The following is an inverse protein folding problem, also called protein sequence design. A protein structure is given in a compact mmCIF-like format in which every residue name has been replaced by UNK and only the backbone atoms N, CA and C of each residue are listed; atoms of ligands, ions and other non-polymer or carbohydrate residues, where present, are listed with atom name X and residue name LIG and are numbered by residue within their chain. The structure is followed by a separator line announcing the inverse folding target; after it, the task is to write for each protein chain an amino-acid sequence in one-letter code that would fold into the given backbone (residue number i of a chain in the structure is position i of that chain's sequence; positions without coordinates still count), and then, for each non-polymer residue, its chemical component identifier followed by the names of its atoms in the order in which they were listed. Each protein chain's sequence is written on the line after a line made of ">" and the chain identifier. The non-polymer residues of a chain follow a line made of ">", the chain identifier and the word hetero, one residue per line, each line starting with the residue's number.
data_IF_765390031755
#
_entry.id   IF_765390031755
#
_cell.length_a   1.000
_cell.length_b   1.000
_cell.length_c   1.000
_cell.angle_alpha   90.00
_cell.angle_beta   90.00
_cell.angle_gamma   90.00
#
_symmetry.space_group_name_H-M   'P 1'
#
loop_
_entity.id
_entity.type
_entity.pdbx_description
1 polymer ?
#
# COMPACT_ATOMS: atom_id res chain seq x y z
N UNK A 1 -18.21 24.21 5.50
CA UNK A 1 -19.10 23.25 5.12
C UNK A 1 -18.50 22.69 3.83
N UNK A 2 -18.35 23.32 2.82
CA UNK A 2 -17.63 22.90 1.13
C UNK A 2 -16.26 21.71 1.09
N UNK A 3 -15.27 22.23 2.67
CA UNK A 3 -13.96 21.56 2.65
C UNK A 3 -14.33 20.25 3.39
N UNK A 4 -14.87 20.44 4.33
CA UNK A 4 -15.67 19.18 4.25
C UNK A 4 -16.61 17.94 4.19
N UNK A 5 -17.39 18.65 2.77
CA UNK A 5 -17.82 17.89 2.14
C UNK A 5 -17.27 17.24 1.28
N UNK A 6 -16.24 17.91 0.59
CA UNK A 6 -15.39 18.07 -0.85
C UNK A 6 -14.08 16.83 -0.32
N UNK A 7 -14.16 17.04 0.54
CA UNK A 7 -12.61 16.31 1.31
C UNK A 7 -12.95 15.10 2.34
N UNK A 8 -14.28 14.55 2.16
CA UNK A 8 -15.11 13.59 3.62
C UNK A 8 -14.15 12.71 3.57
N UNK A 9 -14.32 12.09 2.31
CA UNK A 9 -13.37 10.42 2.10
C UNK A 9 -12.16 10.35 2.73
N UNK A 10 -11.47 11.36 2.24
CA UNK A 10 -9.97 11.54 2.80
C UNK A 10 -10.06 11.80 4.35
N UNK A 11 -10.55 12.38 5.16
CA UNK A 11 -11.19 12.64 6.17
C UNK A 11 -11.11 11.69 7.30
N UNK A 12 -11.95 11.23 6.43
CA UNK A 12 -12.65 9.78 7.56
C UNK A 12 -11.66 8.48 7.33
N UNK A 13 -10.80 8.27 6.26
CA UNK A 13 -10.11 7.39 5.86
C UNK A 13 -9.27 7.38 7.07
N UNK A 14 -8.52 8.65 6.70
CA UNK A 14 -7.48 9.43 7.35
C UNK A 14 -7.58 9.47 9.22
N UNK A 15 -9.23 9.57 9.91
CA UNK A 15 -9.14 9.63 10.56
C UNK A 15 -9.47 8.19 11.46
N UNK A 16 -9.75 7.13 10.57
CA UNK A 16 -9.60 5.54 11.05
C UNK A 16 -8.28 4.71 10.69
N UNK A 17 -7.05 5.51 10.08
CA UNK A 17 -5.67 5.12 9.87
C UNK A 17 -5.14 5.76 11.63
N UNK A 18 -5.55 7.17 12.03
CA UNK A 18 -4.92 7.61 13.27
C UNK A 18 -5.73 6.54 14.07
N UNK A 19 -6.82 6.36 14.09
CA UNK A 19 -7.39 5.58 15.24
C UNK A 19 -6.30 4.30 15.00
N UNK A 20 -6.70 3.37 14.09
CA UNK A 20 -5.71 2.41 13.95
C UNK A 20 -4.32 2.00 14.55
N UNK A 21 -3.72 2.97 13.88
CA UNK A 21 -2.30 3.41 14.33
C UNK A 21 -1.70 3.60 15.68
N UNK A 22 -3.13 4.34 16.56
CA UNK A 22 -2.44 4.30 17.84
C UNK A 22 -3.31 2.94 18.49
N UNK A 23 -4.37 2.53 18.24
CA UNK A 23 -4.26 0.95 18.56
C UNK A 23 -3.60 0.42 18.25
N UNK A 24 -2.74 0.50 17.13
CA UNK A 24 -1.40 -0.74 17.27
C UNK A 24 -0.56 -0.53 18.22
N UNK A 25 -0.14 1.19 18.03
CA UNK A 25 0.85 1.27 18.96
C UNK A 25 0.97 1.45 20.05
N UNK A 26 -0.52 1.34 21.24
CA UNK A 26 -1.09 0.94 22.51
C UNK A 26 -1.10 -0.29 22.85
N UNK A 27 -1.56 -1.38 21.69
CA UNK A 27 -1.66 -2.44 21.98
C UNK A 27 -0.35 -3.34 22.12
N UNK A 28 0.40 -3.16 20.94
CA UNK A 28 1.60 -3.62 20.83
C UNK A 28 2.88 -3.33 22.55
N UNK A 29 2.72 -1.67 22.56
CA UNK A 29 3.31 -1.74 23.69
C UNK A 29 2.98 -2.35 24.67
N UNK A 30 1.71 -2.75 25.04
CA UNK A 30 1.30 -3.55 25.99
C UNK A 30 1.65 -4.63 25.98
N UNK A 31 1.64 -5.55 24.88
CA UNK A 31 2.20 -6.67 24.59
C UNK A 31 3.64 -6.67 25.16
N UNK A 32 4.64 -6.39 24.42
CA UNK A 32 5.90 -6.17 24.45
C UNK A 32 6.26 -5.59 26.25
N UNK A 33 5.41 -5.19 26.66
CA UNK A 33 5.53 -4.65 28.17
C UNK A 33 6.06 -6.02 29.36
N UNK A 34 4.35 -6.85 28.59
CA UNK A 34 4.05 -8.22 29.27
C UNK A 34 4.78 -9.09 29.14
N UNK A 35 5.28 -9.32 27.26
CA UNK A 35 6.75 -10.18 27.29
C UNK A 35 8.06 -9.93 28.47
N UNK A 36 8.56 -8.29 28.69
CA UNK A 36 9.74 -8.43 29.22
C UNK A 36 9.47 -8.65 30.59
N UNK A 37 8.44 -7.91 31.04
CA UNK A 37 8.34 -8.26 32.86
C UNK A 37 8.32 -9.96 32.60
N UNK A 38 7.61 -11.00 31.83
CA UNK A 38 8.19 -12.56 31.92
C UNK A 38 9.00 -12.79 31.83
N UNK A 39 10.32 -12.39 31.25
CA UNK A 39 11.96 -12.06 31.41
C UNK A 39 12.23 -11.23 32.64
N UNK A 40 11.54 -10.57 33.32
CA UNK A 40 11.86 -9.77 34.53
C UNK A 40 12.95 -8.59 34.22
N UNK A 41 12.16 -8.29 33.12
CA UNK A 41 12.73 -6.91 32.29
C UNK A 41 11.99 -5.72 32.60
N UNK A 42 12.48 -4.62 32.77
CA UNK A 42 11.42 -3.65 32.93
C UNK A 42 11.02 -3.46 31.36
N UNK A 43 9.71 -3.24 31.26
CA UNK A 43 8.47 -2.87 29.80
C UNK A 43 8.76 -1.77 29.31
N UNK A 44 9.25 -0.72 29.74
CA UNK A 44 9.87 0.45 28.97
C UNK A 44 8.49 1.40 29.24
N UNK A 45 8.92 2.41 28.48
CA UNK A 45 7.55 3.42 28.12
C UNK A 45 7.25 3.29 26.91
N UNK A 46 6.20 3.69 26.56
CA UNK A 46 5.28 3.73 25.12
C UNK A 46 6.53 4.52 24.27
N UNK A 47 6.91 5.84 24.48
CA UNK A 47 7.73 6.55 23.48
C UNK A 47 9.02 5.62 22.99
N UNK A 48 9.49 4.84 24.26
CA UNK A 48 10.39 3.96 23.82
C UNK A 48 10.12 2.95 23.09
N UNK A 49 8.91 2.86 23.02
CA UNK A 49 8.66 1.29 22.08
C UNK A 49 7.95 1.94 20.64
N UNK A 50 7.41 3.29 20.58
CA UNK A 50 7.10 3.65 19.19
C UNK A 50 8.85 4.16 18.17
N UNK A 51 10.11 3.71 18.66
CA UNK A 51 11.24 4.16 18.28
C UNK A 51 11.98 3.04 18.12
N UNK A 52 11.23 1.58 18.87
CA UNK A 52 11.83 -0.37 18.68
C UNK A 52 11.71 -0.34 17.17
N UNK A 53 13.03 -1.44 16.92
CA UNK A 53 12.72 -2.45 15.81
C UNK A 53 11.51 -3.34 15.62
N UNK A 54 10.55 -3.72 16.43
CA UNK A 54 9.56 -4.47 16.87
C UNK A 54 8.42 -3.41 16.26
N UNK A 55 8.17 -2.15 16.89
CA UNK A 55 7.13 -1.33 16.64
C UNK A 55 7.08 -1.38 14.70
N UNK A 56 8.44 -0.45 14.32
CA UNK A 56 8.53 -0.07 13.16
C UNK A 56 8.73 -1.23 12.17
N UNK A 57 8.97 -2.45 12.46
CA UNK A 57 8.86 -4.04 11.53
C UNK A 57 7.63 -3.81 10.81
N UNK A 58 6.67 -3.97 12.29
CA UNK A 58 5.59 -4.34 12.12
C UNK A 58 4.79 -3.03 11.24
N UNK A 59 4.66 -2.28 11.85
CA UNK A 59 4.02 -0.86 11.22
C UNK A 59 4.72 -0.51 9.42
N UNK A 60 6.04 -1.10 9.34
CA UNK A 60 6.57 -0.78 7.84
C UNK A 60 6.29 -2.25 6.72
N UNK A 61 5.96 -3.41 7.42
CA UNK A 61 5.47 -4.64 7.15
C UNK A 61 4.20 -4.16 6.23
N UNK A 62 3.52 -4.43 7.25
CA UNK A 62 1.99 -3.55 6.50
C UNK A 62 1.69 -2.35 5.53
N UNK A 63 2.60 -1.13 5.42
CA UNK A 63 2.99 -0.18 4.57
C UNK A 63 3.14 -0.69 3.62
N UNK A 64 4.49 -1.40 3.64
CA UNK A 64 5.11 -2.15 1.99
C UNK A 64 3.90 -2.70 1.44
N UNK A 65 3.16 -4.15 2.35
CA UNK A 65 2.11 -4.68 1.09
C UNK A 65 1.07 -3.88 0.49
N UNK A 66 0.67 -3.04 1.64
CA UNK A 66 -0.30 -2.10 0.91
C UNK A 66 0.18 -1.29 -0.63
N UNK A 67 1.52 -0.97 0.01
CA UNK A 67 1.68 0.14 -1.38
C UNK A 67 2.46 -0.87 -2.66
N UNK A 68 3.10 -1.74 -2.23
CA UNK A 68 3.06 -2.81 -3.64
C UNK A 68 1.59 -3.18 -4.67
N UNK A 69 0.71 -3.70 -3.21
CA UNK A 69 -0.83 -3.95 -4.03
C UNK A 69 -0.92 -2.75 -4.79
N UNK A 70 -1.28 -1.77 -4.26
CA UNK A 70 -1.41 -0.13 -5.14
C UNK A 70 -0.65 -0.14 -6.14
N UNK A 71 0.45 -0.22 -6.19
CA UNK A 71 1.42 -0.23 -7.18
C UNK A 71 1.16 -1.20 -8.46
N UNK A 72 1.21 -2.64 -7.82
CA UNK A 72 1.13 -3.74 -8.83
C UNK A 72 -0.63 -3.74 -9.31
N UNK A 73 -1.55 -2.88 -8.70
CA UNK A 73 -2.72 -2.80 -9.28
C UNK A 73 -2.96 -1.83 -10.08
N UNK A 74 -2.31 -0.56 -10.17
CA UNK A 74 -2.37 0.70 -10.78
C UNK A 74 -1.47 0.41 -12.41
N UNK A 75 -0.25 -0.39 -12.29
CA UNK A 75 0.87 -0.85 -13.48
C UNK A 75 -0.15 -1.94 -14.28
N UNK A 76 -0.67 -2.54 -13.81
CA UNK A 76 -0.88 -4.11 -14.32
C UNK A 76 -2.34 -3.61 -15.11
N UNK A 77 -3.19 -2.85 -14.44
CA UNK A 77 -4.68 -2.40 -14.98
C UNK A 77 -4.32 -1.80 -16.06
N UNK A 78 -3.07 -1.19 -16.22
CA UNK A 78 -2.75 -0.03 -17.62
C UNK A 78 -2.34 -1.79 -18.64
N UNK A 79 -2.40 -2.80 -18.57
CA UNK A 79 -1.55 -3.26 -19.62
C UNK A 79 -2.33 -4.91 -19.74
N UNK A 80 -3.22 -5.11 -18.29
CA UNK A 80 -3.91 -6.10 -18.22
C UNK A 80 -5.80 -6.08 -18.27
N UNK A 81 -6.28 -7.01 -19.12
CA UNK A 81 -7.60 -6.62 -19.30
C UNK A 81 -8.56 -7.44 -18.39
N UNK A 82 -9.52 -7.56 -17.87
CA UNK A 82 -10.62 -8.42 -17.55
C UNK A 82 -11.67 -7.93 -17.59
N UNK A 83 -12.48 -8.37 -18.60
CA UNK A 83 -13.78 -8.66 -19.30
C UNK A 83 -14.29 -8.24 -18.36
N UNK A 84 -15.43 -7.36 -17.91
CA UNK A 84 -17.05 -7.35 -17.43
C UNK A 84 -16.78 -6.58 -15.52
N UNK A 85 -15.45 -6.41 -15.73
CA UNK A 85 -14.66 -5.56 -14.50
C UNK A 85 -15.08 -4.00 -14.66
N UNK A 86 -15.28 -3.33 -13.18
CA UNK A 86 -15.72 -1.60 -13.12
C UNK A 86 -14.04 -1.63 -13.02
N UNK A 87 -13.13 -2.19 -13.09
CA UNK A 87 -11.34 -1.96 -12.50
C UNK A 87 -10.65 -2.51 -13.57
N UNK A 88 -11.12 -2.34 -14.83
CA UNK A 88 -10.60 -2.98 -16.03
C UNK A 88 -10.69 -1.94 -17.41
N UNK A 89 -10.18 -1.27 -17.98
CA UNK A 89 -10.10 -0.82 -19.55
C UNK A 89 -10.94 -1.84 -20.13
N UNK A 90 -12.23 -1.19 -21.17
CA UNK A 90 -12.55 -1.89 -21.98
C UNK A 90 -11.77 -2.10 -23.15
N UNK A 91 -11.76 -3.43 -23.31
CA UNK A 91 -10.85 -3.99 -24.34
C UNK A 91 -11.00 -3.07 -25.97
N UNK A 92 -12.31 -2.54 -26.38
CA UNK A 92 -12.82 -2.54 -27.84
C UNK A 92 -12.70 -1.07 -27.63
N UNK A 93 -12.61 0.02 -26.81
CA UNK A 93 -12.38 1.39 -26.43
C UNK A 93 -11.06 2.12 -26.87
N UNK A 94 -11.03 2.80 -27.63
CA UNK A 94 -9.34 3.58 -28.25
C UNK A 94 -8.45 3.74 -26.50
N UNK A 95 -7.43 4.22 -26.77
CA UNK A 95 -6.44 4.63 -25.83
C UNK A 95 -6.76 5.91 -25.80
N UNK A 96 -7.41 6.17 -23.72
CA UNK A 96 -7.73 7.41 -23.47
C UNK A 96 -6.24 8.48 -23.52
N UNK A 97 -4.98 7.79 -23.23
CA UNK A 97 -3.82 8.55 -22.99
C UNK A 97 -3.45 8.60 -24.86
N UNK A 98 -3.53 8.47 -25.85
CA UNK A 98 -3.02 8.72 -26.65
C UNK A 98 -2.59 10.25 -27.36
N UNK A 99 -1.50 10.57 -27.85
CA UNK A 99 -0.80 11.36 -28.40
C UNK A 99 -1.16 12.80 -27.48
N UNK A 100 -0.44 12.69 -26.35
CA UNK A 100 -0.32 13.35 -25.17
C UNK A 100 0.57 14.56 -25.51
N UNK A 101 0.81 14.90 -26.53
CA UNK A 101 1.85 16.10 -27.11
C UNK A 101 0.15 17.33 -27.06
N UNK A 102 -0.64 16.56 -28.02
CA UNK A 102 -2.59 16.90 -28.75
C UNK A 102 -2.76 17.41 -27.33
N UNK A 103 -2.94 16.50 -25.99
CA UNK A 103 -3.73 16.64 -25.16
C UNK A 103 -2.95 17.89 -24.02
N UNK A 104 -1.58 18.15 -24.06
CA UNK A 104 -1.18 19.00 -23.02
C UNK A 104 -1.39 20.55 -23.71
N UNK A 105 -1.55 20.56 -24.94
CA UNK A 105 -2.53 22.16 -25.03
C UNK A 105 -3.83 22.13 -25.12
N UNK A 106 -4.67 21.19 -24.03
CA UNK A 106 -6.03 21.54 -23.81
C UNK A 106 -6.73 22.49 -22.73
N UNK A 107 -6.92 23.31 -22.55
CA UNK A 107 -6.85 24.58 -21.62
C UNK A 107 -7.43 23.46 -20.22
N UNK A 108 -6.11 23.99 -19.03
CA UNK A 108 -6.44 23.11 -17.95
C UNK A 108 -5.46 22.38 -17.87
N UNK A 109 -4.97 21.61 -19.05
CA UNK A 109 -3.74 20.83 -19.02
C UNK A 109 -2.54 21.09 -17.66
N UNK A 110 -2.53 19.88 -17.10
CA UNK A 110 -1.31 19.95 -15.67
C UNK A 110 -0.16 20.71 -16.71
N UNK A 111 0.76 21.56 -16.33
CA UNK A 111 1.92 22.01 -16.71
C UNK A 111 3.55 20.79 -17.20
N UNK A 112 3.37 20.47 -16.31
CA UNK A 112 4.43 19.13 -16.43
C UNK A 112 4.00 18.61 -18.26
N UNK A 113 2.95 18.34 -18.54
CA UNK A 113 2.58 17.96 -19.90
C UNK A 113 3.30 18.71 -21.39
N UNK A 114 3.89 20.29 -20.58
CA UNK A 114 4.47 21.05 -21.53
C UNK A 114 5.66 21.08 -21.41
N UNK A 115 6.04 20.79 -20.51
CA UNK A 115 7.82 21.18 -20.12
C UNK A 115 8.66 20.17 -20.57
N UNK A 116 8.63 19.60 -22.18
CA UNK A 116 9.48 18.65 -22.77
C UNK A 116 9.10 17.04 -22.53
N UNK A 117 9.50 16.20 -23.29
CA UNK A 117 9.62 15.03 -23.46
C UNK A 117 9.67 14.21 -22.13
N UNK A 118 11.03 14.33 -21.43
CA UNK A 118 11.33 13.86 -20.16
C UNK A 118 9.83 13.78 -19.11
N UNK A 119 9.41 15.46 -18.83
CA UNK A 119 8.88 15.95 -17.72
C UNK A 119 7.32 15.01 -17.93
N UNK A 120 6.93 15.28 -19.22
CA UNK A 120 6.23 14.20 -19.71
C UNK A 120 5.87 13.01 -19.47
N UNK A 121 7.09 12.33 -19.64
CA UNK A 121 7.15 10.81 -19.53
C UNK A 121 6.83 10.42 -17.75
N UNK A 122 7.31 11.33 -16.91
CA UNK A 122 7.54 10.95 -15.53
C UNK A 122 6.47 11.61 -15.25
N UNK A 123 5.31 12.53 -15.52
CA UNK A 123 4.37 13.12 -14.81
C UNK A 123 3.42 11.57 -15.29
N UNK A 124 3.14 11.40 -16.47
CA UNK A 124 2.06 10.16 -17.32
C UNK A 124 2.62 8.89 -16.21
N UNK A 125 3.63 8.55 -15.56
CA UNK A 125 3.90 7.69 -14.80
C UNK A 125 3.69 7.76 -13.46
N UNK A 126 3.57 9.16 -13.01
CA UNK A 126 4.31 9.62 -11.42
C UNK A 126 3.11 8.96 -10.44
N UNK A 127 2.12 8.45 -10.70
CA UNK A 127 0.72 7.44 -9.67
C UNK A 127 2.15 6.58 -9.36
N UNK A 128 2.19 5.60 -10.47
CA UNK A 128 3.11 4.90 -10.36
C UNK A 128 4.63 4.42 -9.49
N UNK A 129 5.24 5.40 -10.12
CA UNK A 129 6.45 5.27 -9.52
C UNK A 129 6.26 6.00 -8.23
N UNK A 130 5.45 7.12 -7.71
CA UNK A 130 4.69 7.58 -6.17
C UNK A 130 4.90 6.37 -5.61
N UNK A 131 4.13 4.85 -5.93
CA UNK A 131 3.58 3.93 -4.84
C UNK A 131 5.02 3.40 -5.10
N UNK A 132 5.63 2.68 -5.83
CA UNK A 132 6.56 1.78 -6.00
C UNK A 132 7.33 2.62 -5.25
N UNK A 133 8.29 4.23 -5.04
CA UNK A 133 8.95 4.83 -4.36
C UNK A 133 9.02 4.61 -2.98
N UNK A 134 6.93 4.73 -2.29
CA UNK A 134 6.41 4.50 -1.09
C UNK A 134 6.82 3.09 -0.71
N UNK A 135 6.58 1.96 -1.54
CA UNK A 135 6.83 0.46 -1.52
C UNK A 135 8.77 0.17 -1.16
N UNK A 136 9.42 1.04 -1.87
CA UNK A 136 10.62 0.55 -1.65
C UNK A 136 11.55 1.46 -0.14
N UNK A 137 10.39 2.34 -0.07
CA UNK A 137 11.02 2.98 1.18
C UNK A 137 10.78 2.34 2.39
N UNK A 138 9.17 1.76 2.37
CA UNK A 138 8.52 1.16 3.55
C UNK A 138 9.14 -0.23 3.45
N UNK A 139 9.81 -1.03 2.36
CA UNK A 139 10.42 -1.93 2.72
C UNK A 139 11.79 -1.73 3.37
N UNK A 140 12.44 -1.01 2.79
CA UNK A 140 14.16 -1.10 3.71
C UNK A 140 13.91 -0.50 5.14
N UNK A 141 12.71 -0.17 5.44
CA UNK A 141 12.36 0.25 7.09
C UNK A 141 11.92 -1.07 7.64
N UNK A 142 11.10 -2.12 7.08
CA UNK A 142 10.77 -3.13 7.03
C UNK A 142 11.51 -4.23 7.87
N UNK A 143 12.74 -4.08 6.37
CA UNK A 143 13.66 -5.23 5.98
C UNK A 143 14.74 -4.71 7.44
N UNK A 144 15.21 -3.54 7.67
CA UNK A 144 16.55 -3.09 8.27
C UNK A 144 15.88 -2.88 10.03
N UNK A 145 14.76 -2.98 10.10
CA UNK A 145 14.36 -3.07 11.56
C UNK A 145 13.79 -4.65 11.63
N UNK A 146 13.60 -5.29 11.43
CA UNK A 146 13.11 -6.82 10.77
C UNK A 146 14.87 -6.94 11.50
N UNK A 147 15.52 -6.94 10.94
CA UNK A 147 16.86 -7.62 10.78
C UNK A 147 17.57 -6.84 11.99
N UNK A 148 17.26 -5.94 12.89
CA UNK A 148 17.46 -5.51 14.12
C UNK A 148 16.91 -6.47 15.34
N UNK A 149 15.37 -6.36 15.52
CA UNK A 149 14.49 -7.20 16.03
C UNK A 149 15.37 -9.03 16.12
N UNK A 150 15.11 -9.37 15.06
CA UNK A 150 15.66 -10.83 15.03
C UNK A 150 16.97 -10.93 15.85
N UNK A 151 18.02 -9.57 15.49
CA UNK A 151 19.38 -9.46 16.07
C UNK A 151 19.50 -9.27 17.54
N UNK A 152 18.08 -8.79 17.94
CA UNK A 152 17.67 -8.51 19.92
C UNK A 152 17.79 -9.54 20.41
N UNK A 153 16.52 -10.74 19.56
CA UNK A 153 16.29 -11.83 19.58
C UNK A 153 17.12 -12.77 20.03
N UNK A 154 18.07 -12.84 19.15
CA UNK A 154 19.26 -13.88 18.58
C UNK A 154 20.26 -13.47 19.69
N UNK A 155 20.80 -12.01 20.53
CA UNK A 155 21.70 -11.73 21.28
C UNK A 155 21.28 -12.23 23.27
N UNK A 156 19.60 -12.29 23.16
CA UNK A 156 19.01 -12.16 24.29
C UNK A 156 18.97 -14.77 24.37
N UNK A 157 19.14 -14.99 23.35
CA UNK A 157 19.27 -16.52 23.32
C UNK A 157 21.08 -16.83 22.92
N UNK A 158 21.52 -15.97 23.49
CA UNK A 158 23.27 -16.50 22.99
C UNK A 158 24.03 -15.67 22.00
N UNK A 159 23.01 -16.73 20.45
CA UNK A 159 23.23 -16.07 19.14
C UNK A 159 23.91 -15.44 18.77
N UNK A 160 24.76 -15.44 17.21
CA UNK A 160 25.53 -14.25 16.84
C UNK A 160 23.98 -13.35 15.98
N UNK A 161 23.72 -12.46 15.90
CA UNK A 161 22.98 -11.21 14.72
C UNK A 161 23.41 -11.44 14.04
N UNK A 162 22.51 -11.66 12.78
CA UNK A 162 22.52 -11.66 11.30
C UNK A 162 22.50 -10.14 11.16
N UNK A 163 23.55 -9.43 10.40
CA UNK A 163 23.60 -8.41 9.70
C UNK A 163 22.32 -7.98 8.61
N UNK A 164 21.46 -7.05 8.61
CA UNK A 164 20.92 -6.84 7.90
C UNK A 164 21.04 -6.97 6.39
N UNK A 165 21.89 -7.10 5.25
CA UNK A 165 22.47 -7.66 4.24
C UNK A 165 21.90 -9.27 4.54
N UNK A 166 22.40 -10.11 5.38
CA UNK A 166 22.40 -11.65 5.20
C UNK A 166 21.06 -11.71 6.19
N UNK A 167 20.71 -10.76 6.42
CA UNK A 167 18.49 -10.98 7.09
C UNK A 167 17.86 -10.74 5.77
N UNK A 168 17.94 -10.34 4.28
CA UNK A 168 17.94 -10.19 3.43
C UNK A 168 17.28 -11.29 2.53
N UNK A 169 18.10 -12.42 2.86
CA UNK A 169 17.87 -13.74 2.56
C UNK A 169 17.68 -14.38 3.10
N UNK A 170 17.17 -14.39 4.93
CA UNK A 170 15.98 -14.85 5.63
C UNK A 170 14.92 -15.22 5.56
N UNK A 171 14.81 -16.68 5.29
CA UNK A 171 13.44 -17.25 5.25
C UNK A 171 12.50 -16.18 6.36
N UNK A 172 12.79 -15.81 7.31
CA UNK A 172 11.67 -14.77 8.27
C UNK A 172 10.72 -13.48 7.53
N UNK A 173 12.33 -12.55 6.82
CA UNK A 173 11.59 -11.74 6.60
C UNK A 173 10.81 -11.88 5.18
N UNK A 174 10.52 -12.43 4.43
CA UNK A 174 10.02 -13.25 3.31
C UNK A 174 8.64 -13.74 3.56
N UNK A 175 8.35 -14.33 4.94
CA UNK A 175 7.32 -14.80 5.63
C UNK A 175 6.35 -13.43 6.01
N UNK A 176 7.31 -12.91 6.95
CA UNK A 176 6.60 -11.47 7.02
C UNK A 176 6.15 -10.34 5.99
N UNK A 177 6.53 -10.55 4.46
CA UNK A 177 6.48 -10.13 4.00
C UNK A 177 5.16 -10.59 3.15
N UNK A 178 5.25 -12.46 2.35
CA UNK A 178 5.03 -12.87 1.90
C UNK A 178 3.06 -13.46 2.49
N UNK A 179 2.97 -13.43 3.86
CA UNK A 179 1.68 -13.43 5.06
C UNK A 179 1.16 -12.13 4.33
N UNK A 180 1.38 -10.97 4.13
CA UNK A 180 0.52 -9.99 3.80
C UNK A 180 0.05 -9.59 2.17
N UNK A 181 1.50 -9.86 1.81
CA UNK A 181 1.19 -9.72 0.20
C UNK A 181 0.10 -11.07 -0.26
N UNK A 182 -0.43 -12.07 0.27
CA UNK A 182 -0.85 -13.04 -0.44
C UNK A 182 -2.31 -12.21 -0.09
N UNK A 183 -3.04 -11.60 0.98
CA UNK A 183 -4.56 -11.34 1.38
C UNK A 183 -4.40 -10.26 0.72
N UNK A 184 -3.38 -9.23 0.46
CA UNK A 184 -3.81 -7.84 -0.03
C UNK A 184 -4.22 -8.53 -1.58
N UNK A 185 -3.58 -9.13 -2.38
CA UNK A 185 -3.28 -9.67 -3.54
C UNK A 185 -5.21 -10.32 -3.95
N UNK A 186 -5.03 -11.53 -3.08
CA UNK A 186 -6.67 -12.06 -3.08
C UNK A 186 -7.84 -10.93 -2.88
N UNK A 187 -7.43 -9.70 -1.63
CA UNK A 187 -8.74 -9.17 -1.64
C UNK A 187 -9.00 -8.30 -2.91
N UNK A 188 -7.92 -8.00 -3.46
CA UNK A 188 -8.04 -7.30 -4.77
C UNK A 188 -8.39 -7.68 -5.84
N UNK A 189 -8.31 -8.89 -6.19
CA UNK A 189 -8.41 -9.73 -7.22
C UNK A 189 -10.20 -10.31 -6.84
N UNK A 190 -10.31 -10.60 -5.43
CA UNK A 190 -11.74 -10.61 -5.09
C UNK A 190 -12.77 -9.37 -5.34
N UNK A 191 -12.74 -8.24 -5.26
CA UNK A 191 -13.02 -7.02 -5.54
C UNK A 191 -13.16 -6.95 -7.60
N UNK A 192 -11.88 -7.66 -7.86
CA UNK A 192 -11.95 -7.50 -9.47
C UNK A 192 -13.27 -8.27 -10.39
N UNK A 193 -13.18 -9.33 -9.55
CA UNK A 193 -14.32 -10.47 -9.87
C UNK A 193 -15.76 -10.02 -9.33
N UNK A 194 -15.85 -10.05 -8.24
CA UNK A 194 -17.05 -9.32 -7.57
C UNK A 194 -17.66 -8.18 -8.37
N UNK A 195 -16.62 -7.15 -8.67
CA UNK A 195 -17.16 -6.00 -9.38
C UNK A 195 -18.15 -6.21 -10.39
N UNK A 196 -17.95 -6.90 -11.29
CA UNK A 196 -18.45 -7.89 -12.46
C UNK A 196 -19.85 -8.29 -11.66
N UNK A 197 -20.20 -8.79 -11.14
CA UNK A 197 -21.47 -9.49 -10.35
C UNK A 197 -22.46 -8.70 -9.57
N UNK A 198 -22.08 -7.69 -8.85
CA UNK A 198 -22.46 -7.36 -7.55
C UNK A 198 -22.29 -5.35 -7.92
N UNK A 199 -23.45 -4.87 -7.68
CA UNK A 199 -23.10 -3.54 -7.35
C UNK A 199 -23.74 -2.93 -6.00
N UNK A 200 -22.95 -2.11 -5.81
CA UNK A 200 -23.01 -0.69 -4.83
C UNK A 200 -23.49 0.95 -4.75
N UNK A 201 -24.48 0.91 -5.01
CA UNK A 201 -25.21 2.16 -5.57
C UNK A 201 -24.21 3.45 -4.63
N UNK A 202 -23.73 4.22 -5.93
CA UNK A 202 -22.91 5.32 -5.88
C UNK A 202 -21.74 4.77 -5.66
N UNK A 203 -21.14 3.83 -5.66
CA UNK A 203 -19.52 3.52 -5.43
C UNK A 203 -19.22 4.09 -6.48
N UNK A 204 -17.98 4.26 -7.31
CA UNK A 204 -16.81 4.32 -8.04
C UNK A 204 -16.20 2.87 -8.30
N UNK A 205 -16.51 1.49 -7.33
CA UNK A 205 -15.58 0.53 -6.77
C UNK A 205 -16.31 -0.47 -7.89
N UNK A 206 -17.65 -0.30 -8.29
CA UNK A 206 -18.60 -1.75 -9.22
C UNK A 206 -19.41 -0.02 -10.30
N UNK A 207 -19.65 -1.00 -11.32
CA UNK A 207 -20.69 -0.84 -12.56
C UNK A 207 -21.71 -0.09 -12.20
N UNK A 208 -22.44 0.83 -12.63
CA UNK A 208 -23.77 1.01 -12.55
C UNK A 208 -25.24 0.34 -12.35
N UNK A 209 -25.74 0.62 -11.79
CA UNK A 209 -26.60 -0.75 -11.35
C UNK A 209 -27.21 -1.21 -11.93
N UNK A 210 -27.86 -0.46 -13.39
CA UNK A 210 -28.15 -0.64 -14.61
C UNK A 210 -27.56 -1.26 -15.40
N UNK A 211 -26.18 -1.25 -15.00
CA UNK A 211 -25.01 -1.87 -16.56
C UNK A 211 -25.05 -3.44 -16.11
N UNK A 212 -24.85 -4.32 -17.28
CA UNK A 212 -25.07 -5.78 -17.48
C UNK A 212 -23.46 -6.24 -17.39
N UNK A 213 -23.40 -7.37 -17.06
CA UNK A 213 -22.23 -8.23 -16.51
C UNK A 213 -21.01 -8.14 -17.43
N UNK A 214 -21.11 -8.08 -19.16
CA UNK A 214 -20.26 -8.00 -19.46
C UNK A 214 -19.52 -6.37 -19.85
N UNK A 215 -20.41 -5.32 -19.52
CA UNK A 215 -20.18 -4.23 -19.80
C UNK A 215 -18.49 -4.12 -18.46
N UNK A 216 -17.25 -3.37 -19.22
CA UNK A 216 -15.71 -3.26 -18.83
C UNK A 216 -16.11 -1.47 -18.53
N UNK A 217 -15.59 -1.25 -16.85
CA UNK A 217 -15.48 -0.20 -16.72
C UNK A 217 -16.14 0.98 -16.40
N UNK A 218 -16.79 2.45 -16.98
CA UNK A 218 -17.49 2.94 -16.07
C UNK A 218 -18.24 3.25 -17.92
#
# INVERSE_FOLDING_TARGET
>A
MRFLRDNSLTLVLTLFFAISILGHALAGWRVETAEALRHGQDGGTLMAYLGSAPFLSTVFENWESEFLQMAAYVVLTAFLIQKGSSESRDPEAPPRDADLETQADKPGAPAPLRWGAFSRAVYARSLGLALILLFLLSFLVHWTQSARAAGEEARQHGEAAKGALAYLADPQLWFESFQNWQSEFLSTAVLVVLSIFLRQRESPESKPVAAPHDHTGD
#
